data_IF_614505658163
#
_entry.id   IF_614505658163
#
_cell.length_a   1.000
_cell.length_b   1.000
_cell.length_c   1.000
_cell.angle_alpha   90.00
_cell.angle_beta   90.00
_cell.angle_gamma   90.00
#
_symmetry.space_group_name_H-M   'P 1'
#
loop_
_entity.id
_entity.type
_entity.pdbx_description
1 polymer ?
#
# COMPACT_ATOMS: atom_id res chain seq x y z
N UNK A 1 19.67 -3.28 6.50
CA UNK A 1 18.36 -3.71 6.33
C UNK A 1 18.35 -4.00 4.96
N UNK A 2 18.34 -4.82 4.28
CA UNK A 2 18.15 -5.25 2.68
C UNK A 2 17.01 -4.74 3.14
N UNK A 3 16.42 -3.91 1.50
CA UNK A 3 15.15 -3.51 1.39
C UNK A 3 14.26 -4.80 0.20
N UNK A 4 13.58 -5.38 0.72
CA UNK A 4 13.09 -6.29 -0.31
C UNK A 4 12.98 -5.83 -1.66
N UNK A 5 13.25 -6.69 -2.69
CA UNK A 5 12.99 -6.33 -3.77
C UNK A 5 11.69 -6.24 -4.27
N UNK A 6 11.60 -5.71 -5.45
CA UNK A 6 9.90 -5.55 -6.01
C UNK A 6 9.56 -6.71 -5.61
N UNK A 7 10.44 -7.33 -6.75
CA UNK A 7 9.84 -8.71 -7.41
C UNK A 7 9.68 -9.98 -6.17
N UNK A 8 10.44 -9.81 -4.84
CA UNK A 8 10.04 -10.85 -3.51
C UNK A 8 8.32 -10.11 -3.20
N UNK A 9 8.01 -9.02 -3.22
CA UNK A 9 6.85 -8.63 -2.74
C UNK A 9 5.76 -9.23 -3.81
N UNK A 10 6.22 -9.48 -4.79
CA UNK A 10 5.13 -10.00 -6.10
C UNK A 10 4.88 -11.42 -6.31
N UNK A 11 6.17 -12.03 -5.77
CA UNK A 11 6.17 -13.46 -5.54
C UNK A 11 5.37 -14.61 -5.28
N UNK A 12 4.42 -15.16 -5.43
CA UNK A 12 3.46 -16.25 -4.90
C UNK A 12 3.86 -16.72 -3.69
N UNK A 13 5.37 -17.58 -3.70
CA UNK A 13 5.72 -18.29 -2.66
C UNK A 13 6.32 -17.33 -1.52
N UNK A 14 6.20 -15.89 -1.76
CA UNK A 14 6.49 -15.24 -0.61
C UNK A 14 5.53 -14.66 0.14
N UNK A 15 4.77 -15.59 0.61
CA UNK A 15 3.52 -15.28 1.35
C UNK A 15 4.44 -14.72 2.88
N UNK A 16 4.66 -13.59 3.00
CA UNK A 16 5.32 -13.22 4.21
C UNK A 16 3.93 -13.30 4.86
N UNK A 17 3.33 -14.23 5.89
CA UNK A 17 2.25 -14.55 6.76
C UNK A 17 2.58 -13.00 7.85
N UNK A 18 1.87 -12.07 8.03
CA UNK A 18 2.62 -11.25 9.36
C UNK A 18 1.15 -11.41 10.24
N UNK A 19 1.31 -12.16 11.14
CA UNK A 19 -0.05 -12.29 11.93
C UNK A 19 0.21 -11.18 13.10
N UNK A 20 -0.90 -10.70 13.38
CA UNK A 20 -0.69 -9.33 14.36
C UNK A 20 -1.86 -10.16 15.29
N UNK A 21 -0.72 -10.63 16.33
CA UNK A 21 -0.97 -10.45 17.57
C UNK A 21 -2.28 -9.21 18.13
N UNK A 22 -3.61 -9.13 18.31
CA UNK A 22 -4.33 -7.81 18.72
C UNK A 22 -4.75 -8.21 20.23
N UNK A 23 -4.65 -9.43 20.66
CA UNK A 23 -4.92 -9.81 22.12
C UNK A 23 -6.67 -9.49 22.03
N UNK A 24 -7.04 -8.43 23.59
CA UNK A 24 -8.35 -8.13 23.73
C UNK A 24 -8.65 -6.63 22.65
N UNK A 25 -7.88 -6.27 22.10
CA UNK A 25 -7.95 -5.09 21.40
C UNK A 25 -9.32 -4.98 20.20
N UNK A 26 -9.82 -4.71 19.63
CA UNK A 26 -11.10 -3.78 18.75
C UNK A 26 -10.19 -4.13 17.75
N UNK A 27 -10.50 -4.53 16.65
CA UNK A 27 -9.76 -4.38 14.67
C UNK A 27 -10.88 -3.61 14.16
N UNK A 28 -10.49 -2.96 13.96
CA UNK A 28 -10.56 -1.82 12.69
C UNK A 28 -10.67 -1.75 11.54
N UNK A 29 -11.40 -2.52 9.95
CA UNK A 29 -10.65 -2.61 8.87
C UNK A 29 -11.46 -1.74 8.28
N UNK A 30 -10.38 -0.74 7.58
CA UNK A 30 -11.04 -0.14 6.55
C UNK A 30 -10.21 -0.37 4.80
N UNK A 31 -11.54 0.04 4.86
CA UNK A 31 -11.27 0.14 2.77
C UNK A 31 -10.21 0.73 1.97
N UNK A 32 -10.77 1.18 0.53
CA UNK A 32 -9.78 1.89 0.09
C UNK A 32 -9.49 3.34 0.38
N UNK A 33 -8.59 4.10 0.68
CA UNK A 33 -8.62 5.57 0.89
C UNK A 33 -8.08 6.16 -0.61
N UNK A 34 -7.51 6.08 -0.97
CA UNK A 34 -7.21 6.98 -2.28
C UNK A 34 -6.71 7.97 -2.21
N UNK A 35 -6.22 8.38 -1.27
CA UNK A 35 -5.70 9.77 -1.03
C UNK A 35 -6.34 11.01 -0.39
N UNK A 36 -7.44 10.30 0.60
CA UNK A 36 -8.62 11.34 0.53
C UNK A 36 -8.27 11.07 2.67
N UNK A 37 -6.84 11.95 2.98
CA UNK A 37 -6.56 11.89 4.13
C UNK A 37 -7.27 12.23 5.20
N UNK A 38 -8.07 13.48 5.00
CA UNK A 38 -9.29 13.90 5.55
C UNK A 38 -10.56 13.36 6.42
N UNK A 39 -11.03 12.51 5.09
CA UNK A 39 -12.00 11.88 5.20
C UNK A 39 -11.33 10.13 6.16
N UNK A 40 -10.03 9.77 5.89
CA UNK A 40 -9.55 8.85 6.83
C UNK A 40 -9.45 9.34 8.32
N UNK A 41 -9.03 10.72 8.57
CA UNK A 41 -9.04 11.81 10.17
C UNK A 41 -10.10 11.40 10.79
N UNK A 42 -11.28 11.75 9.94
CA UNK A 42 -12.61 11.70 9.95
C UNK A 42 -13.55 10.64 10.75
N UNK A 43 -13.09 9.42 9.94
CA UNK A 43 -13.50 8.07 9.82
C UNK A 43 -12.81 7.64 11.61
N UNK A 44 -11.71 7.98 11.30
CA UNK A 44 -11.07 7.45 12.90
C UNK A 44 -11.55 8.16 13.86
N UNK A 45 -11.79 9.18 13.96
CA UNK A 45 -12.31 10.56 15.12
C UNK A 45 -13.96 9.51 14.93
N UNK A 46 -14.88 9.22 14.22
CA UNK A 46 -15.95 8.70 13.84
C UNK A 46 -16.06 7.09 14.75
N UNK A 47 -15.05 6.51 14.38
CA UNK A 47 -14.75 5.47 14.99
C UNK A 47 -14.76 5.24 16.59
N UNK A 48 -14.04 6.34 17.64
CA UNK A 48 -13.41 6.46 18.36
C UNK A 48 -12.46 5.97 18.66
N UNK A 49 -11.25 6.09 17.77
CA UNK A 49 -10.18 4.93 17.35
C UNK A 49 -9.56 5.61 18.72
N UNK A 50 -8.77 4.66 19.37
CA UNK A 50 -7.94 4.69 20.61
C UNK A 50 -6.73 3.99 19.93
N UNK A 51 -5.19 4.15 19.84
CA UNK A 51 -3.82 3.05 19.80
C UNK A 51 -3.98 2.69 20.93
N UNK A 52 -3.94 3.06 22.03
CA UNK A 52 -3.77 2.11 23.39
C UNK A 52 -4.94 0.98 23.23
N UNK A 53 -6.06 0.79 22.41
CA UNK A 53 -7.00 -0.36 22.64
C UNK A 53 -7.50 -0.57 21.57
N UNK A 54 -7.19 -0.30 20.17
CA UNK A 54 -7.72 -0.21 18.74
C UNK A 54 -6.42 -0.83 17.97
N UNK A 55 -6.60 -1.49 17.03
CA UNK A 55 -5.56 -1.64 15.76
C UNK A 55 -6.18 -1.52 14.70
N UNK A 56 -5.93 -0.97 13.76
CA UNK A 56 -6.33 -0.12 11.96
C UNK A 56 -5.88 -0.75 11.51
N UNK A 57 -6.18 -1.78 10.51
CA UNK A 57 -5.71 -2.50 9.07
C UNK A 57 -6.62 -2.00 7.84
N UNK A 58 -5.49 -0.95 7.44
CA UNK A 58 -6.04 -0.60 5.93
C UNK A 58 -5.85 -1.22 5.12
N UNK A 59 -6.89 -2.08 4.09
CA UNK A 59 -6.49 -2.67 2.83
C UNK A 59 -6.08 -2.61 1.76
N UNK A 60 -5.39 -1.78 1.36
CA UNK A 60 -4.77 -0.90 0.39
C UNK A 60 -5.75 -0.02 -0.27
N UNK A 61 -4.48 0.36 -1.80
CA UNK A 61 -5.11 1.36 -2.08
C UNK A 61 -5.18 3.05 -1.37
N UNK A 62 -4.30 3.28 -0.65
CA UNK A 62 -4.19 4.39 -0.03
C UNK A 62 -3.61 5.49 -0.73
N UNK A 63 -3.13 5.15 -1.50
CA UNK A 63 -2.47 6.29 -2.51
C UNK A 63 -3.62 6.58 -3.84
N UNK A 64 -3.05 7.50 -4.81
CA UNK A 64 -3.85 7.69 -6.30
C UNK A 64 -5.24 7.98 -6.35
N UNK A 65 -5.23 8.75 -7.41
CA UNK A 65 -6.93 8.92 -7.53
C UNK A 65 -7.36 10.54 -6.37
N UNK A 66 -6.64 10.85 -5.19
CA UNK A 66 -7.04 11.40 -4.49
C UNK A 66 -6.25 12.54 -4.61
N UNK A 67 -6.47 13.83 -3.77
CA UNK A 67 -5.25 15.16 -4.34
C UNK A 67 -4.02 14.66 -2.74
N UNK A 68 -3.90 14.14 -1.97
CA UNK A 68 -3.63 13.62 -0.63
C UNK A 68 -3.13 12.41 -0.32
N UNK A 69 -2.21 11.81 -0.80
CA UNK A 69 -1.66 10.47 -1.12
C UNK A 69 -0.74 10.91 0.22
N UNK A 70 0.69 11.51 0.10
CA UNK A 70 1.28 11.88 0.82
C UNK A 70 0.65 11.46 2.13
N UNK A 71 -0.30 12.54 2.89
CA UNK A 71 -1.01 12.73 4.00
C UNK A 71 -1.26 11.75 4.54
N UNK A 72 -2.05 11.05 3.59
CA UNK A 72 -2.30 9.83 3.90
C UNK A 72 -1.48 8.55 4.40
N UNK A 73 -0.15 8.83 3.65
CA UNK A 73 0.73 7.79 4.05
C UNK A 73 1.46 8.01 5.49
N UNK A 74 1.90 9.61 5.56
CA UNK A 74 1.81 10.32 6.97
C UNK A 74 1.19 9.72 7.85
N UNK A 75 -0.47 10.29 7.77
CA UNK A 75 -0.77 9.78 8.84
C UNK A 75 -1.17 8.52 9.50
N UNK A 76 -1.16 7.19 8.30
CA UNK A 76 -1.06 5.90 8.31
C UNK A 76 0.54 5.89 9.31
N UNK A 77 1.44 6.39 9.17
CA UNK A 77 2.60 6.15 10.70
C UNK A 77 2.36 6.54 11.62
N UNK A 78 2.05 8.20 11.74
CA UNK A 78 2.12 8.63 12.39
C UNK A 78 0.90 8.31 13.83
N UNK A 79 0.22 7.72 13.19
CA UNK A 79 -0.87 6.71 13.90
C UNK A 79 -0.76 5.00 14.11
N UNK A 80 -0.23 5.20 13.62
CA UNK A 80 0.86 3.38 13.81
C UNK A 80 -0.52 2.61 13.09
N UNK A 81 -0.68 2.86 12.31
CA UNK A 81 -2.03 2.05 11.62
C UNK A 81 -1.38 1.02 10.65
N UNK A 82 -1.44 -0.32 10.53
CA UNK A 82 -1.08 -1.86 9.61
C UNK A 82 -2.11 -1.10 8.54
N UNK A 83 -1.13 -1.79 7.29
CA UNK A 83 -1.61 -1.22 5.79
C UNK A 83 -1.15 -2.63 5.11
N UNK A 84 -2.37 -3.31 4.21
CA UNK A 84 -1.71 -4.17 2.91
C UNK A 84 -1.08 -2.93 1.93
N UNK A 85 -0.53 -3.84 1.28
CA UNK A 85 0.17 -2.86 -0.15
C UNK A 85 -1.15 -3.67 -0.89
N UNK A 86 -1.71 -2.28 -1.76
CA UNK A 86 -2.50 -2.44 -3.22
C UNK A 86 -2.07 -2.67 -4.29
N UNK A 87 -2.86 -2.23 -5.18
CA UNK A 87 -2.11 -2.39 -7.11
C UNK A 87 -1.89 -0.92 -7.03
N UNK A 88 -2.62 -0.03 -6.90
CA UNK A 88 -1.86 1.26 -6.54
C UNK A 88 -0.23 1.22 -6.04
N UNK A 89 -0.15 0.82 -4.45
CA UNK A 89 0.97 1.00 -3.55
C UNK A 89 2.26 0.04 -4.93
N UNK A 90 1.84 -1.24 -5.12
CA UNK A 90 2.75 -1.78 -6.04
C UNK A 90 3.27 -1.40 -7.37
N UNK A 91 1.72 -0.65 -7.86
CA UNK A 91 2.27 0.36 -8.76
C UNK A 91 3.48 1.61 -9.16
N UNK A 92 3.20 2.67 -8.24
CA UNK A 92 4.16 3.44 -7.68
C UNK A 92 5.47 2.71 -7.26
N UNK A 93 5.75 1.48 -6.31
CA UNK A 93 7.20 1.00 -6.06
C UNK A 93 7.46 1.07 -7.10
N UNK A 94 6.90 -0.04 -8.30
CA UNK A 94 7.76 -0.10 -9.56
C UNK A 94 8.41 1.04 -10.13
N UNK A 95 7.43 2.17 -10.51
CA UNK A 95 7.79 3.23 -10.96
C UNK A 95 9.33 3.70 -10.77
N UNK A 96 8.76 4.18 -9.22
CA UNK A 96 10.15 4.72 -7.94
C UNK A 96 11.49 3.53 -8.33
N UNK A 97 11.25 2.00 -8.81
CA UNK A 97 12.60 1.16 -8.78
C UNK A 97 13.34 1.35 -9.86
N UNK A 98 12.36 1.48 -11.24
CA UNK A 98 12.76 1.83 -12.54
C UNK A 98 13.21 3.28 -12.80
N UNK A 99 12.68 4.26 -12.44
CA UNK A 99 12.98 5.23 -12.12
C UNK A 99 14.72 6.17 -11.17
N UNK A 100 14.86 5.10 -10.43
CA UNK A 100 16.07 5.33 -9.16
C UNK A 100 17.27 4.68 -10.72
N UNK A 101 16.81 3.82 -11.07
CA UNK A 101 17.76 2.78 -12.42
C UNK A 101 18.29 3.43 -13.73
N UNK A 102 17.37 4.46 -14.10
CA UNK A 102 17.39 4.69 -15.46
C UNK A 102 17.25 6.77 -15.86
N UNK A 103 16.63 7.33 -14.05
CA UNK A 103 16.13 8.22 -14.37
C UNK A 103 14.95 9.02 -15.10
N UNK A 104 14.15 7.96 -15.31
CA UNK A 104 13.06 8.05 -16.65
C UNK A 104 12.05 7.28 -15.43
N UNK A 105 11.04 8.35 -15.69
CA UNK A 105 9.44 8.04 -14.95
C UNK A 105 8.52 6.98 -15.81
N UNK A 106 8.54 5.49 -15.84
CA UNK A 106 8.00 4.93 -16.63
C UNK A 106 6.23 5.42 -16.98
N UNK A 107 6.27 5.60 -18.18
CA UNK A 107 4.66 6.08 -18.60
C UNK A 107 3.79 4.50 -18.44
N UNK A 108 2.33 4.38 -17.55
CA UNK A 108 1.49 3.11 -17.47
C UNK A 108 1.27 2.66 -19.29
N UNK A 109 1.22 1.49 -19.07
CA UNK A 109 0.63 0.94 -20.20
C UNK A 109 -0.82 1.18 -20.49
N UNK A 110 -1.12 0.70 -21.50
CA UNK A 110 -2.86 0.64 -21.55
C UNK A 110 -3.98 0.22 -19.77
N UNK A 111 -3.20 -0.66 -19.67
CA UNK A 111 -4.21 -1.37 -18.38
C UNK A 111 -3.35 -0.82 -16.89
N UNK A 112 -2.60 0.08 -16.89
CA UNK A 112 -2.05 1.23 -15.47
C UNK A 112 -0.63 0.13 -15.14
N UNK A 113 -0.11 -0.61 -15.98
CA UNK A 113 0.98 -1.53 -15.06
C UNK A 113 2.46 -0.56 -16.42
N UNK A 114 3.43 -0.74 -15.42
CA UNK A 114 4.90 -0.54 -15.58
C UNK A 114 5.29 -1.84 -16.43
N UNK A 115 5.53 -2.15 -17.82
CA UNK A 115 5.72 -3.22 -18.31
C UNK A 115 7.78 -3.16 -17.87
N UNK A 116 7.78 -4.19 -17.25
CA UNK A 116 8.86 -4.76 -17.69
C UNK A 116 8.23 -6.62 -18.14
N UNK A 117 8.45 -6.41 -19.48
CA UNK A 117 8.34 -8.03 -19.98
C UNK A 117 9.34 -8.86 -19.79
N UNK A 118 9.37 -9.82 -19.00
CA UNK A 118 10.61 -10.67 -19.45
C UNK A 118 9.93 -11.71 -20.27
N UNK A 119 10.84 -11.47 -21.43
CA UNK A 119 10.74 -12.47 -22.14
C UNK A 119 10.82 -13.48 -22.15
N UNK A 120 10.07 -14.21 -21.34
CA UNK A 120 9.81 -15.78 -21.67
C UNK A 120 8.72 -16.91 -21.29
N UNK A 121 7.72 -16.86 -22.81
CA UNK A 121 6.98 -18.01 -22.39
C UNK A 121 5.78 -18.04 -22.03
N UNK A 122 4.71 -17.68 -23.20
CA UNK A 122 3.73 -18.16 -23.53
C UNK A 122 2.58 -17.61 -22.60
N UNK A 123 1.55 -16.72 -22.66
CA UNK A 123 0.50 -16.64 -22.77
C UNK A 123 -0.80 -17.33 -23.25
N UNK A 124 -1.88 -18.00 -23.39
CA UNK A 124 -2.89 -18.24 -24.40
C UNK A 124 -3.70 -17.39 -24.99
#
# INVERSE_FOLDING_TARGET
>A
MSLASIDELRHPDALTHHVLDTGTARVIVIGDVHGCAFELAALLAKCGYSRSSDVVILLGDLVNKGPHSIEVIRLAREQGLHAIAGNHEFIALQKWEIWKQTGVVPKPDEHGLTQTWTSSGNCP
#
